data_IF_034841696526
#
_entry.id   IF_034841696526
#
_cell.length_a   1.000
_cell.length_b   1.000
_cell.length_c   1.000
_cell.angle_alpha   90.00
_cell.angle_beta   90.00
_cell.angle_gamma   90.00
#
_symmetry.space_group_name_H-M   'P 1'
#
loop_
_entity.id
_entity.type
_entity.pdbx_description
1 polymer ?
#
# COMPACT_ATOMS: atom_id res chain seq x y z
N UNK A 1 -3.35 2.34 3.39
CA UNK A 1 -4.25 1.07 2.86
C UNK A 1 -5.35 1.17 3.81
N UNK A 2 -5.23 1.39 5.01
CA UNK A 2 -6.22 1.30 5.80
C UNK A 2 -6.77 2.75 6.41
N UNK A 3 -6.30 3.74 5.87
CA UNK A 3 -6.55 5.20 6.70
C UNK A 3 -8.54 5.11 6.04
N UNK A 4 -8.42 6.17 7.22
CA UNK A 4 -10.71 6.67 6.68
C UNK A 4 -10.74 6.19 7.93
N UNK A 5 -12.48 5.79 7.77
CA UNK A 5 -12.94 4.90 6.68
C UNK A 5 -13.81 5.99 5.74
N UNK A 6 -14.00 6.66 5.93
CA UNK A 6 -14.74 7.81 4.76
C UNK A 6 -13.84 8.96 4.49
N UNK A 7 -12.57 9.52 4.64
CA UNK A 7 -11.67 10.17 4.10
C UNK A 7 -10.30 9.92 3.99
N UNK A 8 -10.27 8.48 3.70
CA UNK A 8 -8.94 7.84 3.42
C UNK A 8 -8.99 6.79 2.32
N UNK A 9 -8.41 6.41 2.42
CA UNK A 9 -8.13 5.19 1.16
C UNK A 9 -9.08 4.30 1.18
N UNK A 10 -9.48 3.61 2.31
CA UNK A 10 -10.34 2.92 2.88
C UNK A 10 -10.39 1.09 2.18
N UNK A 11 -9.41 0.50 1.66
CA UNK A 11 -8.43 -0.29 1.55
C UNK A 11 -9.08 -1.75 2.12
N UNK A 12 -8.25 -1.31 3.33
CA UNK A 12 -8.20 -2.12 4.34
C UNK A 12 -8.45 -2.15 5.37
N UNK A 13 -9.65 -3.28 6.40
CA UNK A 13 -9.37 -2.97 7.86
C UNK A 13 -8.53 -3.42 8.58
N UNK A 14 -8.21 -3.00 9.79
CA UNK A 14 -7.43 -3.72 10.96
C UNK A 14 -8.47 -4.05 11.87
N UNK A 15 -7.77 -5.28 12.89
CA UNK A 15 -7.41 -5.52 13.69
C UNK A 15 -8.25 -4.54 14.79
N UNK A 16 -9.71 -3.95 15.67
CA UNK A 16 -9.80 -2.90 16.33
C UNK A 16 -8.75 -3.62 17.84
N UNK A 17 -7.72 -2.78 17.94
CA UNK A 17 -6.99 -3.34 19.49
C UNK A 17 -7.11 -2.39 20.35
N UNK A 18 -7.54 -1.46 20.45
CA UNK A 18 -8.11 -0.55 21.37
C UNK A 18 -8.71 0.90 21.10
N UNK A 19 -9.10 1.55 22.34
CA UNK A 19 -9.83 2.67 22.11
C UNK A 19 -8.95 3.80 21.24
N UNK A 20 -8.91 4.56 20.12
CA UNK A 20 -8.41 5.55 19.53
C UNK A 20 -8.28 6.73 19.94
N UNK A 21 -9.35 7.35 20.76
CA UNK A 21 -9.69 9.08 21.14
C UNK A 21 -10.10 8.73 22.41
N UNK A 22 -9.97 9.68 23.36
CA UNK A 22 -10.53 10.21 24.45
C UNK A 22 -11.67 11.09 24.25
N UNK A 23 -11.61 11.62 23.12
CA UNK A 23 -12.66 12.96 22.61
C UNK A 23 -13.72 12.55 21.73
N UNK A 24 -13.23 11.54 20.69
CA UNK A 24 -14.10 11.38 19.17
C UNK A 24 -14.29 9.70 19.37
N UNK A 25 -15.27 9.34 20.00
CA UNK A 25 -15.93 7.95 20.31
C UNK A 25 -16.02 7.05 19.15
N UNK A 26 -15.69 5.92 18.96
CA UNK A 26 -15.73 4.94 17.96
C UNK A 26 -14.26 5.23 16.73
N UNK A 27 -13.85 6.29 17.03
CA UNK A 27 -12.49 6.41 16.31
C UNK A 27 -11.49 5.44 17.07
N UNK A 28 -11.19 4.57 16.27
CA UNK A 28 -9.86 3.62 16.33
C UNK A 28 -8.76 3.68 15.18
N UNK A 29 -7.44 3.67 16.01
CA UNK A 29 -6.26 4.04 15.41
C UNK A 29 -5.11 2.65 14.92
N UNK A 30 -4.25 2.74 14.21
CA UNK A 30 -3.58 2.27 13.56
C UNK A 30 -2.37 1.81 14.36
N UNK A 31 -2.03 1.05 15.98
CA UNK A 31 -1.26 1.64 16.62
C UNK A 31 -0.12 0.79 16.86
N UNK A 32 -0.58 -0.61 16.16
CA UNK A 32 1.01 -1.64 15.64
C UNK A 32 1.81 -1.12 14.21
N UNK A 33 1.19 -0.51 13.71
CA UNK A 33 2.22 0.09 12.63
C UNK A 33 2.84 1.36 13.11
N UNK A 34 2.13 2.10 14.17
CA UNK A 34 3.11 3.42 14.69
C UNK A 34 3.99 2.67 15.49
N UNK A 35 3.29 1.70 16.47
CA UNK A 35 4.48 0.99 17.47
C UNK A 35 5.98 0.49 16.25
N UNK A 36 5.77 -0.15 15.12
CA UNK A 36 6.73 -0.77 14.21
C UNK A 36 7.46 0.42 13.55
N UNK A 37 6.75 1.45 13.30
CA UNK A 37 7.58 2.61 13.01
C UNK A 37 8.68 3.11 13.70
N UNK A 38 8.12 2.99 14.98
CA UNK A 38 9.10 4.07 16.26
C UNK A 38 10.06 3.20 16.47
N UNK A 39 9.62 1.51 16.70
CA UNK A 39 10.48 0.82 16.64
C UNK A 39 12.03 0.68 15.37
N UNK A 40 11.80 0.77 14.34
CA UNK A 40 12.36 1.26 13.34
C UNK A 40 13.19 2.38 13.54
N UNK A 41 12.69 3.35 13.71
CA UNK A 41 13.03 4.76 14.35
C UNK A 41 14.88 4.56 15.87
N UNK A 42 14.06 3.76 16.46
CA UNK A 42 15.31 3.32 17.47
C UNK A 42 16.30 2.66 16.97
N UNK A 43 16.06 1.44 16.18
CA UNK A 43 16.56 0.59 15.65
C UNK A 43 18.16 1.32 14.37
N UNK A 44 17.23 2.71 13.80
CA UNK A 44 18.16 3.31 12.79
C UNK A 44 18.79 4.34 13.99
N UNK A 45 19.08 4.54 14.61
CA UNK A 45 19.71 5.53 16.16
C UNK A 45 20.69 4.52 16.74
N UNK A 46 20.26 3.37 17.29
CA UNK A 46 20.91 2.65 17.58
C UNK A 46 22.16 2.38 16.81
N UNK A 47 21.97 1.80 15.34
CA UNK A 47 23.29 1.60 14.47
C UNK A 47 23.54 2.60 14.15
N UNK A 48 23.58 3.90 14.31
CA UNK A 48 24.44 5.18 14.36
C UNK A 48 25.08 4.83 15.67
N UNK A 49 24.77 4.83 16.33
CA UNK A 49 25.49 4.72 17.88
C UNK A 49 26.55 3.23 17.82
N UNK A 50 26.27 2.77 17.49
CA UNK A 50 27.26 0.75 16.93
C UNK A 50 27.94 1.41 16.01
N UNK A 51 27.67 2.01 14.43
CA UNK A 51 28.59 2.98 13.91
C UNK A 51 29.69 3.73 14.45
N UNK A 52 29.86 4.41 15.17
CA UNK A 52 30.63 5.44 15.64
C UNK A 52 31.26 4.57 17.03
N UNK A 53 30.74 4.07 17.57
CA UNK A 53 31.78 3.36 18.21
C UNK A 53 32.92 1.73 17.91
N UNK A 54 32.23 1.78 16.50
CA UNK A 54 32.86 0.59 15.47
C UNK A 54 34.18 1.30 14.89
N UNK A 55 34.01 2.32 14.35
CA UNK A 55 34.95 3.62 14.07
C UNK A 55 35.75 4.00 14.94
N UNK A 56 36.14 3.79 16.24
CA UNK A 56 36.92 4.56 17.10
C UNK A 56 37.48 3.46 17.96
N UNK A 57 37.99 2.76 17.18
CA UNK A 57 38.69 1.47 17.89
C UNK A 57 40.66 2.41 17.47
N UNK A 58 41.23 1.81 19.01
CA UNK A 58 43.05 2.57 18.74
C UNK A 58 43.28 1.35 19.09
N UNK A 59 44.92 1.02 18.40
CA UNK A 59 45.60 -0.25 18.28
C UNK A 59 45.15 -1.37 18.72
N UNK A 60 44.98 -2.00 19.57
CA UNK A 60 45.06 -3.56 19.64
C UNK A 60 44.09 -3.87 20.02
N UNK A 61 42.89 -2.78 20.23
CA UNK A 61 41.34 -3.22 21.06
C UNK A 61 40.60 -1.62 20.64
N UNK A 62 39.68 -2.59 20.52
CA UNK A 62 38.33 -1.07 20.76
C UNK A 62 37.22 -1.69 21.91
N UNK A 63 37.83 -0.03 22.80
CA UNK A 63 36.80 -0.23 24.03
C UNK A 63 35.39 0.53 24.08
N UNK A 64 34.40 0.13 22.87
CA UNK A 64 33.20 0.57 22.97
C UNK A 64 32.63 -0.65 22.94
N UNK A 65 32.86 -1.88 22.93
CA UNK A 65 32.04 -2.49 22.78
C UNK A 65 30.73 -2.88 23.59
N UNK A 66 31.11 -2.63 25.31
CA UNK A 66 29.77 -2.53 26.20
C UNK A 66 28.89 -1.54 25.25
N UNK A 67 28.69 -0.69 24.71
CA UNK A 67 27.91 0.18 23.74
C UNK A 67 27.42 -0.48 22.62
N UNK A 68 28.52 -0.76 22.24
CA UNK A 68 27.90 -1.26 20.78
C UNK A 68 26.88 -2.79 21.04
N UNK A 69 27.48 -3.32 22.44
CA UNK A 69 26.75 -4.85 22.40
C UNK A 69 25.02 -4.80 22.77
N UNK A 70 24.79 -3.00 23.80
CA UNK A 70 23.70 -3.10 24.40
C UNK A 70 22.81 -2.50 23.30
N UNK A 71 23.48 -1.43 22.04
CA UNK A 71 22.29 -0.75 21.32
C UNK A 71 21.89 -2.44 20.21
N UNK A 72 23.10 -3.12 19.78
CA UNK A 72 22.67 -4.22 19.05
C UNK A 72 21.81 -5.34 19.49
N UNK A 73 22.06 -6.02 21.01
CA UNK A 73 21.05 -6.50 21.71
C UNK A 73 19.46 -5.73 21.58
N UNK A 74 19.51 -4.63 22.17
CA UNK A 74 18.55 -3.88 22.33
C UNK A 74 17.75 -3.69 20.85
N UNK A 75 18.37 -3.79 19.60
CA UNK A 75 17.79 -3.64 18.17
C UNK A 75 17.08 -5.02 18.15
N UNK A 76 17.79 -5.83 18.45
CA UNK A 76 17.53 -7.43 18.07
C UNK A 76 16.23 -8.07 19.10
N UNK A 77 16.02 -7.37 20.78
CA UNK A 77 14.72 -7.32 21.18
C UNK A 77 13.92 -6.88 20.67
N UNK A 78 13.81 -5.46 20.22
CA UNK A 78 12.38 -4.69 19.52
C UNK A 78 12.12 -5.12 18.25
N UNK A 79 13.16 -5.51 17.64
CA UNK A 79 12.23 -6.13 15.97
C UNK A 79 11.80 -7.34 16.44
N UNK A 80 12.81 -8.36 16.93
CA UNK A 80 11.78 -9.80 17.36
C UNK A 80 10.37 -9.03 18.11
N UNK A 81 10.41 -8.90 18.94
CA UNK A 81 9.16 -8.19 19.68
C UNK A 81 7.75 -7.74 19.03
N UNK A 82 8.67 -6.49 17.99
CA UNK A 82 7.19 -5.83 17.24
C UNK A 82 6.84 -6.77 15.71
N UNK A 83 8.12 -7.20 15.50
CA UNK A 83 7.47 -8.54 14.66
C UNK A 83 6.36 -9.09 14.79
N UNK A 84 6.35 -10.16 16.07
CA UNK A 84 5.27 -10.88 16.11
C UNK A 84 4.47 -10.34 16.59
N UNK A 85 4.36 -9.19 17.61
CA UNK A 85 2.87 -8.20 17.45
C UNK A 85 2.27 -8.40 16.68
N UNK A 86 3.05 -7.44 15.11
CA UNK A 86 2.90 -7.11 14.61
C UNK A 86 2.20 -7.85 13.40
N UNK A 87 2.82 -9.25 13.43
CA UNK A 87 1.68 -10.33 12.40
C UNK A 87 0.69 -10.46 13.62
N UNK A 88 0.85 -11.13 14.64
CA UNK A 88 -0.27 -12.01 15.54
C UNK A 88 -1.66 -11.05 15.69
N UNK A 89 -1.33 -9.74 15.70
CA UNK A 89 -2.30 -8.77 16.37
C UNK A 89 -2.85 -7.79 15.07
N UNK A 90 -1.79 -7.48 13.78
CA UNK A 90 -2.37 -7.21 13.07
C UNK A 90 -2.85 -7.65 11.14
N UNK A 91 -1.47 -8.08 11.33
CA UNK A 91 -1.17 -8.81 9.72
C UNK A 91 -2.65 -9.69 9.55
N UNK A 92 -2.66 -11.10 10.74
CA UNK A 92 -3.63 -12.11 10.50
C UNK A 92 -4.79 -11.77 10.42
N UNK A 93 -5.13 -11.02 11.24
CA UNK A 93 -6.57 -10.38 10.88
C UNK A 93 -7.08 -9.20 10.25
N UNK A 94 -6.29 -8.87 9.27
CA UNK A 94 -6.43 -7.67 7.69
C UNK A 94 -7.64 -8.46 7.20
N UNK A 95 -8.74 -7.67 7.16
CA UNK A 95 -9.87 -7.64 5.95
C UNK A 95 -9.59 -6.80 4.70
N UNK A 96 -9.76 -7.02 3.68
CA UNK A 96 -9.90 -6.35 2.10
C UNK A 96 -11.19 -6.22 2.05
N UNK A 97 -11.44 -4.84 1.37
CA UNK A 97 -12.63 -4.44 0.98
C UNK A 97 -12.70 -4.33 -0.44
N UNK A 98 -13.07 -5.59 -1.12
CA UNK A 98 -12.66 -6.10 -2.29
C UNK A 98 -13.69 -5.34 -3.11
N UNK A 99 -15.12 -5.07 -3.18
CA UNK A 99 -16.26 -4.78 -3.59
C UNK A 99 -15.04 -2.89 -3.92
N UNK A 100 -14.52 -2.16 -3.24
CA UNK A 100 -14.14 -1.21 -3.15
C UNK A 100 -12.66 -0.86 -3.93
N UNK A 101 -11.92 -2.02 -3.45
CA UNK A 101 -10.41 -2.34 -4.47
C UNK A 101 -10.75 -2.30 -5.71
N UNK A 102 -11.92 -3.42 -6.58
CA UNK A 102 -12.52 -3.63 -7.70
C UNK A 102 -12.76 -2.34 -8.11
N UNK A 103 -13.50 -1.43 -7.54
CA UNK A 103 -14.21 -0.13 -8.12
C UNK A 103 -13.01 0.77 -8.27
N UNK A 104 -12.29 1.24 -7.52
CA UNK A 104 -10.50 1.47 -7.62
C UNK A 104 -10.10 1.36 -8.87
N UNK A 105 -10.05 0.01 -8.83
CA UNK A 105 -9.39 -0.81 -10.40
C UNK A 105 -10.10 -0.25 -11.48
N UNK A 106 -11.39 -0.56 -11.47
CA UNK A 106 -11.98 0.06 -12.29
C UNK A 106 -12.50 1.37 -13.08
N UNK A 107 -11.73 2.35 -12.02
CA UNK A 107 -12.28 3.85 -12.42
C UNK A 107 -10.51 4.38 -12.50
N UNK A 108 -9.51 3.74 -12.49
CA UNK A 108 -8.11 3.68 -12.78
C UNK A 108 -7.97 4.40 -14.15
N UNK A 109 -7.80 5.49 -14.80
CA UNK A 109 -7.42 5.82 -16.10
C UNK A 109 -6.44 4.93 -16.87
N UNK A 110 -5.37 4.15 -16.07
CA UNK A 110 -4.42 3.76 -16.81
C UNK A 110 -5.06 2.22 -17.03
N UNK A 111 -5.69 2.12 -16.74
CA UNK A 111 -6.56 1.08 -17.62
C UNK A 111 -7.32 0.51 -18.78
N UNK A 112 -6.84 2.20 -19.70
CA UNK A 112 -6.90 2.63 -21.08
C UNK A 112 -6.19 1.95 -21.84
N UNK A 113 -5.05 1.42 -20.73
CA UNK A 113 -3.94 1.46 -21.77
C UNK A 113 -3.84 -0.12 -23.02
N UNK A 114 -4.62 -1.08 -22.86
CA UNK A 114 -4.79 -2.53 -23.52
C UNK A 114 -5.59 -2.09 -24.78
N UNK A 115 -6.47 -0.83 -24.64
CA UNK A 115 -6.90 -0.19 -26.10
C UNK A 115 -6.31 0.66 -27.00
N UNK A 116 -5.21 0.91 -26.73
CA UNK A 116 -4.63 1.60 -26.80
C UNK A 116 -4.23 0.44 -28.88
N UNK A 117 -4.24 -0.83 -28.78
CA UNK A 117 -4.17 -1.04 -29.97
C UNK A 117 -5.55 -1.38 -30.95
N UNK A 118 -6.63 -1.27 -30.24
CA UNK A 118 -8.12 -1.27 -30.57
C UNK A 118 -8.39 0.28 -31.33
N UNK A 119 -7.74 1.10 -30.43
CA UNK A 119 -8.45 2.71 -30.55
C UNK A 119 -7.26 3.47 -30.71
N UNK A 120 -6.11 3.13 -30.90
CA UNK A 120 -5.20 3.93 -30.70
C UNK A 120 -4.67 4.84 -29.30
N UNK A 121 -3.75 5.56 -29.11
CA UNK A 121 -3.06 6.12 -27.77
C UNK A 121 -3.95 7.52 -27.67
N UNK A 122 -4.14 7.79 -28.53
CA UNK A 122 -4.75 9.62 -28.49
C UNK A 122 -6.44 9.73 -28.19
N UNK A 123 -6.71 8.39 -28.42
CA UNK A 123 -8.07 8.22 -28.05
C UNK A 123 -8.84 7.68 -27.09
N UNK A 124 -7.88 7.34 -26.85
CA UNK A 124 -7.30 6.23 -25.28
C UNK A 124 -6.89 7.22 -24.07
N UNK A 125 -6.23 8.59 -24.39
CA UNK A 125 -6.26 9.62 -23.59
C UNK A 125 -7.32 10.21 -23.60
N UNK A 126 -8.26 10.37 -24.28
CA UNK A 126 -9.07 11.43 -24.24
C UNK A 126 -10.39 10.76 -23.50
N UNK A 127 -10.27 8.92 -23.51
CA UNK A 127 -10.91 8.09 -22.93
C UNK A 127 -11.01 8.40 -21.60
N UNK A 128 -9.82 8.42 -20.96
CA UNK A 128 -8.78 8.67 -19.74
C UNK A 128 -9.40 9.80 -19.08
N UNK A 129 -9.24 10.35 -19.84
CA UNK A 129 -9.59 12.17 -19.36
C UNK A 129 -10.85 12.41 -18.99
N UNK A 130 -12.16 11.92 -20.45
CA UNK A 130 -13.74 12.61 -19.71
C UNK A 130 -13.87 11.40 -18.57
N UNK A 131 -13.26 9.99 -18.57
CA UNK A 131 -13.53 9.57 -17.27
C UNK A 131 -13.20 10.15 -16.13
N UNK A 132 -12.34 10.58 -15.74
CA UNK A 132 -11.58 11.11 -14.37
C UNK A 132 -12.55 12.77 -14.42
N UNK A 133 -12.66 13.07 -15.74
CA UNK A 133 -13.87 14.41 -15.46
C UNK A 133 -15.24 14.66 -14.93
N UNK A 134 -15.81 13.13 -15.07
CA UNK A 134 -16.95 12.96 -15.45
C UNK A 134 -17.08 11.83 -14.00
N UNK A 135 -16.25 11.38 -13.53
CA UNK A 135 -16.12 10.41 -12.20
C UNK A 135 -17.12 8.92 -12.89
N UNK A 136 -16.51 8.76 -14.06
CA UNK A 136 -17.04 7.34 -14.78
C UNK A 136 -15.90 5.99 -15.14
N UNK A 137 -16.28 5.14 -14.88
CA UNK A 137 -15.62 3.93 -15.57
C UNK A 137 -14.97 3.89 -16.72
N UNK A 138 -13.63 3.43 -16.69
CA UNK A 138 -13.21 3.34 -18.27
C UNK A 138 -14.40 2.98 -19.35
N UNK A 139 -14.66 1.87 -18.82
CA UNK A 139 -16.10 0.77 -20.05
C UNK A 139 -16.72 2.12 -20.14
N UNK A 140 -17.32 2.52 -19.30
CA UNK A 140 -18.65 3.70 -19.60
C UNK A 140 -18.52 3.98 -20.52
N UNK A 141 -16.87 4.72 -20.08
CA UNK A 141 -16.52 6.29 -21.22
C UNK A 141 -16.46 5.87 -22.53
N UNK A 142 -16.18 4.24 -22.70
CA UNK A 142 -15.92 3.72 -24.25
C UNK A 142 -17.24 3.85 -24.85
N UNK A 143 -18.38 3.54 -24.41
CA UNK A 143 -19.40 3.22 -24.53
C UNK A 143 -20.31 4.60 -25.05
N UNK A 144 -19.84 5.44 -23.65
CA UNK A 144 -20.39 7.15 -24.17
C UNK A 144 -19.89 7.69 -25.39
N UNK A 145 -18.83 7.40 -25.61
CA UNK A 145 -18.35 8.02 -26.88
C UNK A 145 -17.82 7.45 -27.94
N UNK A 146 -18.72 6.24 -28.55
CA UNK A 146 -19.41 5.08 -29.37
C UNK A 146 -18.17 4.74 -30.27
N UNK A 147 -17.21 4.39 -29.36
CA UNK A 147 -15.77 3.28 -29.55
C UNK A 147 -15.97 2.13 -29.91
N UNK A 148 -17.38 1.50 -29.48
CA UNK A 148 -17.92 0.17 -29.68
C UNK A 148 -18.32 0.24 -31.23
N UNK A 149 -17.53 -0.73 -32.58
CA UNK A 149 -17.70 -0.89 -33.91
C UNK A 149 -17.40 -2.10 -34.23
N UNK A 150 -16.54 -2.23 -35.59
CA UNK A 150 -15.96 -3.00 -36.17
C UNK A 150 -14.59 -3.50 -35.32
N UNK A 151 -14.02 -2.53 -35.03
CA UNK A 151 -12.37 -2.58 -34.14
C UNK A 151 -12.82 -2.92 -32.81
N UNK A 152 -13.69 -3.20 -32.31
CA UNK A 152 -13.66 -3.40 -30.60
C UNK A 152 -15.22 -3.58 -30.12
N UNK A 153 -15.74 -4.60 -29.72
CA UNK A 153 -16.89 -5.23 -29.98
C UNK A 153 -16.94 -5.04 -28.40
N UNK A 154 -18.31 -5.16 -27.58
CA UNK A 154 -18.38 -5.05 -26.39
C UNK A 154 -17.68 -6.26 -25.50
N UNK A 155 -17.52 -7.52 -25.86
CA UNK A 155 -16.93 -8.52 -25.30
C UNK A 155 -15.41 -8.59 -25.62
N UNK A 156 -14.77 -7.96 -26.78
CA UNK A 156 -13.25 -7.49 -26.43
C UNK A 156 -12.83 -6.02 -25.42
N UNK A 157 -13.82 -5.20 -25.02
CA UNK A 157 -13.80 -4.39 -24.44
C UNK A 157 -13.54 -5.07 -22.87
N UNK A 158 -14.58 -5.54 -22.52
CA UNK A 158 -14.59 -6.28 -21.42
C UNK A 158 -13.48 -7.42 -20.84
N UNK A 159 -13.62 -8.18 -22.13
CA UNK A 159 -11.99 -8.84 -21.70
C UNK A 159 -10.52 -7.95 -22.03
N UNK A 160 -10.17 -6.56 -22.53
CA UNK A 160 -8.87 -6.25 -22.36
C UNK A 160 -9.12 -4.95 -21.53
N UNK A 161 -10.11 -4.94 -20.85
CA UNK A 161 -10.20 -4.01 -19.22
C UNK A 161 -10.67 -5.10 -18.24
N UNK A 162 -10.43 -6.72 -18.22
CA UNK A 162 -10.81 -7.47 -17.39
C UNK A 162 -9.29 -6.58 -16.43
N UNK A 163 -9.28 -6.62 -15.23
CA UNK A 163 -8.11 -5.90 -13.63
C UNK A 163 -7.82 -7.04 -13.68
N UNK A 164 -8.18 -7.76 -13.55
CA UNK A 164 -7.47 -9.33 -12.58
C UNK A 164 -6.44 -9.74 -13.87
N UNK A 165 -7.19 -9.89 -14.98
CA UNK A 165 -5.71 -10.65 -16.01
C UNK A 165 -5.08 -9.55 -16.66
N UNK A 166 -5.16 -8.07 -16.27
CA UNK A 166 -3.97 -7.12 -16.46
C UNK A 166 -3.62 -6.83 -15.27
N UNK A 167 -3.67 -7.21 -14.09
CA UNK A 167 -2.54 -7.59 -12.55
C UNK A 167 -1.69 -8.85 -12.97
N UNK A 168 -1.96 -9.52 -14.03
CA UNK A 168 -1.18 -10.89 -14.58
C UNK A 168 -0.82 -12.31 -13.08
N UNK A 169 -1.54 -12.39 -12.37
CA UNK A 169 -1.92 -12.85 -11.02
C UNK A 169 -1.29 -14.32 -11.61
N UNK A 170 -0.68 -14.68 -11.40
CA UNK A 170 0.31 -16.47 -11.44
C UNK A 170 -0.56 -16.95 -10.11
N UNK A 171 -1.58 -18.31 -10.74
CA UNK A 171 -2.27 -19.09 -10.04
C UNK A 171 -0.62 -19.93 -9.35
#
# INVERSE_FOLDING_TARGET
MGSGPLTGLGEIQLPDLQPGSSIMPGKVNPVLPEAVTQVAAQVIGNDAAITVGGLSGAFELNVYIPVMARNLLESFTLLANVSRLFVDKCVDGLVANEDHLRTLAESSPSIVTPLNSAIGYEEAAAVAKEALKERKTIRQTVIDRGLIGDKLSIEELDKRLDVLAMAKVKD
#
